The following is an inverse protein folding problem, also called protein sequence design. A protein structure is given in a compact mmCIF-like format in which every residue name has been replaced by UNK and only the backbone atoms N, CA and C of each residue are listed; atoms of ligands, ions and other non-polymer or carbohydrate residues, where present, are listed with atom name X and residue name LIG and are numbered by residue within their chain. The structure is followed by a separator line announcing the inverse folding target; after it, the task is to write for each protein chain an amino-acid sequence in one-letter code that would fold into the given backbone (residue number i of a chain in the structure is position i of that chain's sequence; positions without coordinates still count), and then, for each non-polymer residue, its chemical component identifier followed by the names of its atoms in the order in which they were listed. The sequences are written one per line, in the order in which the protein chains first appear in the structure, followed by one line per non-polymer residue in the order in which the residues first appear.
data_IF_424959311738
#
_entry.id   IF_424959311738
#
_cell.length_a   1.000
_cell.length_b   1.000
_cell.length_c   1.000
_cell.angle_alpha   90.00
_cell.angle_beta   90.00
_cell.angle_gamma   90.00
#
_symmetry.space_group_name_H-M   'P 1'
#
loop_
_entity.id
_entity.type
_entity.pdbx_description
1 polymer ?
#
# COMPACT_ATOMS: atom_id res chain seq x y z
N UNK A 1 -3.88 -15.04 22.59
CA UNK A 1 -4.68 -14.10 21.84
C UNK A 1 -5.58 -14.80 21.02
N UNK A 2 -6.25 -14.56 20.54
CA UNK A 2 -7.31 -15.39 19.26
C UNK A 2 -7.30 -14.91 18.05
N UNK A 3 -7.53 -15.34 17.04
CA UNK A 3 -7.17 -15.10 15.46
C UNK A 3 -7.87 -13.36 15.56
N UNK A 4 -9.01 -13.23 15.94
CA UNK A 4 -10.58 -11.82 15.92
C UNK A 4 -9.26 -10.89 16.43
N UNK A 5 -8.43 -11.41 17.90
CA UNK A 5 -7.63 -9.59 18.77
C UNK A 5 -6.48 -9.57 18.25
N UNK A 6 -5.85 -10.50 17.01
CA UNK A 6 -4.77 -10.00 16.09
C UNK A 6 -5.26 -9.37 15.10
N UNK A 7 -6.24 -9.75 14.03
CA UNK A 7 -6.47 -9.10 13.11
C UNK A 7 -7.02 -7.56 13.70
N UNK A 8 -8.13 -7.22 14.78
CA UNK A 8 -8.24 -6.22 14.89
C UNK A 8 -6.96 -5.10 15.17
N UNK A 9 -5.73 -5.90 16.47
CA UNK A 9 -4.33 -5.21 16.22
C UNK A 9 -4.00 -4.62 15.26
N UNK A 10 -3.90 -5.78 14.00
CA UNK A 10 -3.30 -5.54 12.57
C UNK A 10 -4.30 -4.60 11.93
N UNK A 11 -5.37 -3.58 11.94
CA UNK A 11 -6.37 -2.55 11.42
C UNK A 11 -5.30 -1.46 11.13
N UNK A 12 -4.63 -1.14 12.59
CA UNK A 12 -4.07 -0.01 12.43
C UNK A 12 -2.53 -0.45 12.57
N UNK A 13 -1.94 0.79 11.14
CA UNK A 13 -0.30 0.74 10.63
C UNK A 13 -0.02 1.07 11.28
N UNK A 14 0.21 1.52 12.61
CA UNK A 14 2.06 1.22 13.71
C UNK A 14 1.98 -0.39 14.44
N UNK A 15 1.22 -0.87 14.39
CA UNK A 15 0.86 -2.37 14.88
C UNK A 15 1.43 -3.11 13.73
N UNK A 16 0.64 -3.02 12.25
CA UNK A 16 0.80 -3.84 11.03
C UNK A 16 2.20 -3.53 10.63
N UNK A 17 2.97 -2.31 10.86
CA UNK A 17 4.61 -1.86 10.30
C UNK A 17 5.37 -2.51 11.38
N UNK A 18 4.46 -2.32 12.78
CA UNK A 18 5.85 -2.37 13.99
C UNK A 18 5.93 -3.63 14.32
N UNK A 19 6.56 -4.03 15.56
CA UNK A 19 7.14 -5.21 16.00
C UNK A 19 5.86 -5.95 16.45
N UNK A 20 4.78 -5.76 16.02
CA UNK A 20 3.43 -6.56 16.34
C UNK A 20 3.37 -7.55 15.59
N UNK A 21 2.92 -6.48 14.05
CA UNK A 21 2.63 -7.27 12.89
C UNK A 21 4.01 -7.76 12.08
N UNK A 22 5.17 -7.94 12.94
CA UNK A 22 6.78 -8.02 12.26
C UNK A 22 6.67 -9.72 12.54
N UNK A 23 6.04 -10.14 13.37
CA UNK A 23 5.66 -11.40 13.91
C UNK A 23 5.09 -12.44 12.63
N UNK A 24 4.52 -11.91 12.01
CA UNK A 24 3.86 -12.32 11.04
C UNK A 24 4.53 -12.14 9.02
N UNK A 25 4.70 -13.46 8.88
CA UNK A 25 5.27 -13.13 7.46
C UNK A 25 4.36 -12.21 6.48
N UNK A 26 5.05 -11.62 5.90
CA UNK A 26 4.17 -11.02 4.28
C UNK A 26 4.54 -11.33 3.07
N UNK A 27 3.85 -10.48 1.84
CA UNK A 27 4.41 -10.54 0.51
C UNK A 27 5.99 -9.77 0.55
N UNK A 28 6.11 -8.54 1.44
CA UNK A 28 7.29 -8.01 1.41
C UNK A 28 8.91 -8.91 1.93
N UNK A 29 7.91 -9.95 2.72
CA UNK A 29 9.63 -11.18 3.15
C UNK A 29 9.89 -11.47 2.07
N UNK A 30 8.74 -12.13 1.37
CA UNK A 30 9.56 -12.76 0.12
C UNK A 30 10.30 -12.20 -0.57
N UNK A 31 10.08 -10.91 -0.95
CA UNK A 31 10.66 -10.39 -2.17
C UNK A 31 12.35 -10.01 -1.71
N UNK A 32 12.04 -9.79 0.02
CA UNK A 32 13.92 -9.39 1.02
C UNK A 32 14.15 -10.94 1.17
N UNK A 33 13.60 -12.07 1.29
CA UNK A 33 14.27 -13.49 1.31
C UNK A 33 14.60 -14.00 -0.05
N UNK A 34 14.41 -13.76 -1.26
CA UNK A 34 14.67 -13.90 -2.65
C UNK A 34 16.15 -13.45 -2.92
N UNK A 35 16.11 -11.65 -2.17
CA UNK A 35 17.19 -10.96 -2.87
C UNK A 35 18.14 -10.42 -1.89
N UNK A 36 18.30 -10.73 -0.73
CA UNK A 36 18.98 -10.37 0.28
C UNK A 36 18.68 -11.26 1.90
N UNK A 37 18.46 -12.55 2.24
CA UNK A 37 18.10 -13.17 3.20
C UNK A 37 18.54 -12.35 4.60
N UNK A 38 19.89 -11.65 4.76
CA UNK A 38 20.24 -11.07 5.82
C UNK A 38 19.67 -9.72 6.07
N UNK A 39 18.76 -9.12 5.39
CA UNK A 39 18.36 -7.92 5.31
C UNK A 39 16.46 -8.31 5.64
N UNK A 40 16.22 -9.52 6.14
CA UNK A 40 15.09 -9.62 6.81
C UNK A 40 14.64 -8.68 8.16
N UNK A 41 13.36 -8.40 8.46
CA UNK A 41 12.80 -7.30 9.71
C UNK A 41 13.93 -5.72 9.32
N UNK A 42 14.58 -5.96 8.63
CA UNK A 42 15.35 -4.60 8.22
C UNK A 42 14.33 -3.67 7.87
N UNK A 43 14.04 -2.38 8.44
CA UNK A 43 12.54 -1.09 7.59
C UNK A 43 13.74 -0.36 6.34
N UNK A 44 12.38 -0.86 5.76
CA UNK A 44 12.79 -0.16 4.46
C UNK A 44 12.73 0.78 4.24
N UNK A 45 13.73 1.66 3.23
CA UNK A 45 14.37 2.94 3.22
C UNK A 45 13.08 3.73 2.52
N UNK A 46 12.77 4.98 3.28
CA UNK A 46 11.83 5.92 2.80
C UNK A 46 12.37 6.70 1.34
N UNK A 47 11.05 6.10 0.59
CA UNK A 47 11.56 6.75 -0.80
C UNK A 47 10.28 7.23 -1.42
N UNK A 48 10.48 8.36 -2.54
CA UNK A 48 9.46 9.53 -3.13
C UNK A 48 8.19 8.30 -3.61
N UNK A 49 8.53 7.44 -4.21
CA UNK A 49 7.64 6.77 -4.67
C UNK A 49 6.76 5.86 -3.46
N UNK A 50 7.29 5.34 -2.45
CA UNK A 50 5.69 4.72 -1.23
C UNK A 50 5.12 6.31 -0.85
N UNK A 51 5.63 7.75 -0.87
CA UNK A 51 4.99 8.22 -0.67
C UNK A 51 4.29 8.89 -1.91
N UNK A 52 4.02 8.64 -2.74
CA UNK A 52 3.27 9.26 -4.07
C UNK A 52 2.43 7.78 -3.86
N UNK A 53 2.81 6.74 -4.08
CA UNK A 53 1.63 5.71 -3.98
C UNK A 53 0.62 5.82 -3.00
N UNK A 54 1.18 5.84 -1.50
CA UNK A 54 0.40 6.17 -0.47
C UNK A 54 -0.33 6.91 -0.48
N UNK A 55 0.19 8.18 -0.86
CA UNK A 55 -1.61 9.05 -1.56
C UNK A 55 -2.50 8.46 -2.10
N UNK A 56 -1.92 7.89 -3.06
CA UNK A 56 -3.19 7.51 -3.97
C UNK A 56 -3.83 6.69 -3.29
N UNK A 57 -3.33 5.33 -2.50
CA UNK A 57 -4.03 4.78 -2.21
C UNK A 57 -4.73 5.64 -0.57
N UNK A 58 -4.62 6.13 -0.04
CA UNK A 58 -5.24 7.37 0.97
C UNK A 58 -6.88 7.90 0.04
N UNK A 59 -6.14 8.90 -0.51
CA UNK A 59 -7.14 9.49 -1.34
C UNK A 59 -8.57 8.43 -1.50
N UNK A 60 -8.13 7.50 -2.35
CA UNK A 60 -8.97 6.47 -2.66
C UNK A 60 -9.67 5.57 -1.41
N UNK A 61 -8.87 5.09 -0.79
CA UNK A 61 -9.35 3.99 0.15
C UNK A 61 -9.89 4.95 1.75
N UNK A 62 -8.97 5.49 1.99
CA UNK A 62 -9.39 6.59 3.33
C UNK A 62 -9.21 8.11 3.10
N UNK A 63 -10.15 9.16 2.41
CA UNK A 63 -9.51 10.38 2.30
C UNK A 63 -9.64 11.37 3.51
N UNK A 64 -10.21 11.14 4.19
CA UNK A 64 -10.50 11.41 5.10
C UNK A 64 -9.10 11.56 6.24
N UNK A 65 -7.90 10.79 5.61
CA UNK A 65 -6.88 10.22 6.09
C UNK A 65 -5.96 11.29 5.33
N UNK A 66 -6.24 11.62 4.34
CA UNK A 66 -5.53 12.64 3.57
C UNK A 66 -4.52 13.97 4.68
N UNK A 67 -4.81 14.12 5.49
CA UNK A 67 -4.51 15.46 6.64
C UNK A 67 -2.97 14.68 7.29
N UNK A 68 -2.42 13.43 6.86
CA UNK A 68 -1.57 13.06 7.59
C UNK A 68 -0.22 13.49 6.61
N UNK A 69 -0.34 13.51 5.21
CA UNK A 69 0.61 13.91 4.15
C UNK A 69 0.88 15.44 4.82
N UNK A 70 2.51 15.89 4.53
CA UNK A 70 2.98 17.31 4.13
C UNK A 70 3.37 16.94 3.31
N UNK A 71 2.83 18.45 2.44
CA UNK A 71 2.68 18.49 1.16
C UNK A 71 3.24 20.05 0.99
N UNK A 72 4.65 20.00 0.16
CA UNK A 72 5.60 21.32 0.11
C UNK A 72 5.61 21.78 -1.23
N UNK A 73 4.85 23.00 -1.28
CA UNK A 73 4.97 23.96 -2.14
C UNK A 73 6.25 23.88 -3.26
N UNK A 74 7.31 22.92 -3.76
CA UNK A 74 8.05 23.12 -3.94
C UNK A 74 8.40 22.56 -5.59
N UNK A 75 9.40 22.54 -6.13
CA UNK A 75 9.47 21.96 -7.56
C UNK A 75 10.30 20.96 -7.70
N UNK A 76 11.32 20.86 -6.74
CA UNK A 76 12.10 19.73 -6.56
C UNK A 76 12.21 19.44 -5.12
N UNK A 77 12.98 18.25 -4.35
CA UNK A 77 12.99 18.15 -3.01
C UNK A 77 15.10 18.66 -2.70
N UNK A 78 15.24 19.08 -3.46
CA UNK A 78 16.72 19.76 -3.47
C UNK A 78 16.68 21.11 -3.29
N UNK A 79 15.75 22.13 -3.30
CA UNK A 79 15.82 23.14 -3.17
C UNK A 79 15.84 23.46 -1.90
N UNK A 80 16.01 25.17 -1.39
CA UNK A 80 15.85 25.75 -0.03
C UNK A 80 14.61 25.50 0.89
N UNK A 81 14.07 25.79 0.06
CA UNK A 81 12.58 26.11 0.30
C UNK A 81 12.25 24.41 1.42
N UNK A 82 12.26 23.81 0.29
CA UNK A 82 11.65 22.11 0.59
C UNK A 82 12.67 21.57 2.13
N UNK A 83 13.80 21.58 1.77
CA UNK A 83 15.18 21.34 2.86
C UNK A 83 14.25 22.22 4.33
N UNK A 84 14.10 23.50 4.43
CA UNK A 84 13.53 24.44 5.32
C UNK A 84 12.32 23.67 6.02
N UNK A 85 11.56 23.44 4.98
CA UNK A 85 9.90 23.37 5.16
C UNK A 85 9.84 21.90 5.86
N UNK A 86 10.65 20.69 5.04
CA UNK A 86 10.36 19.40 5.10
C UNK A 86 10.91 19.07 6.95
N UNK A 87 12.04 19.95 7.22
CA UNK A 87 12.88 20.09 8.58
C UNK A 87 13.58 18.32 8.41
N UNK A 88 14.08 18.05 7.31
CA UNK A 88 14.97 16.72 6.74
C UNK A 88 13.96 15.61 7.00
N UNK A 89 12.69 15.27 6.34
CA UNK A 89 11.70 14.51 6.58
C UNK A 89 11.38 14.51 5.15
N UNK A 90 11.16 13.37 4.50
CA UNK A 90 10.83 13.06 3.01
C UNK A 90 9.51 13.35 2.96
N UNK A 91 8.82 14.23 2.15
CA UNK A 91 7.58 14.78 2.02
C UNK A 91 7.07 14.89 0.59
N UNK A 92 6.22 15.21 0.00
CA UNK A 92 4.95 15.19 -0.86
C UNK A 92 5.39 16.76 -1.48
N UNK A 93 5.38 16.72 -2.73
CA UNK A 93 5.52 18.03 -3.62
C UNK A 93 3.85 18.50 -4.31
N UNK A 94 3.90 19.59 -4.37
CA UNK A 94 2.42 20.09 -4.53
C UNK A 94 2.04 19.48 -5.95
N UNK A 95 2.98 19.30 -6.66
CA UNK A 95 2.98 18.89 -8.07
C UNK A 95 2.07 17.55 -8.56
N UNK A 96 2.83 16.59 -7.29
CA UNK A 96 2.99 14.87 -7.19
C UNK A 96 1.51 15.04 -6.81
N UNK A 97 0.88 15.63 -5.62
CA UNK A 97 -0.25 15.74 -5.21
C UNK A 97 -1.41 15.96 -6.12
N UNK A 98 -1.15 16.96 -7.19
CA UNK A 98 -1.87 17.62 -8.15
C UNK A 98 -1.79 17.12 -9.15
N UNK A 99 -1.03 15.98 -9.69
CA UNK A 99 -0.55 14.77 -10.34
C UNK A 99 -1.71 13.25 -9.90
N UNK A 100 -1.56 12.87 -8.27
CA UNK A 100 -2.53 12.04 -7.39
C UNK A 100 -3.92 12.16 -7.80
N UNK A 101 -4.40 13.27 -7.73
CA UNK A 101 -5.70 13.35 -7.58
C UNK A 101 -6.22 13.95 -8.77
N UNK A 102 -5.64 14.41 -9.35
CA UNK A 102 -5.98 13.38 -11.02
C UNK A 102 -6.34 12.37 -11.48
N UNK A 103 -5.29 11.87 -11.06
CA UNK A 103 -5.24 9.95 -11.85
C UNK A 103 -6.32 9.59 -10.65
N UNK A 104 -6.61 10.08 -9.26
CA UNK A 104 -8.02 9.29 -8.24
C UNK A 104 -8.96 9.92 -8.93
N UNK A 105 -9.18 10.53 -9.26
CA UNK A 105 -10.82 11.17 -10.14
C UNK A 105 -10.27 10.78 -11.35
N UNK A 106 -9.88 10.52 -12.04
CA UNK A 106 -9.53 9.15 -13.59
C UNK A 106 -10.29 8.10 -13.33
N UNK A 107 -10.06 7.78 -12.14
CA UNK A 107 -9.91 6.34 -11.60
C UNK A 107 -11.62 5.60 -11.35
N UNK A 108 -11.55 7.30 -10.12
CA UNK A 108 -13.30 7.40 -9.61
C UNK A 108 -14.40 7.42 -10.70
N UNK A 109 -14.41 8.08 -11.72
CA UNK A 109 -15.14 8.93 -13.14
C UNK A 109 -15.24 7.15 -13.82
N UNK A 110 -14.00 6.59 -14.28
CA UNK A 110 -14.28 5.23 -14.94
C UNK A 110 -15.51 4.53 -13.79
N UNK A 111 -16.68 4.21 -14.82
CA UNK A 111 -17.69 3.61 -14.20
C UNK A 111 -17.26 1.86 -13.56
N UNK A 112 -16.41 1.48 -14.61
CA UNK A 112 -16.15 -0.06 -14.88
C UNK A 112 -15.03 -0.11 -13.22
N UNK A 113 -14.19 0.49 -13.01
CA UNK A 113 -12.96 1.21 -11.97
C UNK A 113 -14.30 1.11 -10.66
N UNK A 114 -14.65 2.09 -10.70
CA UNK A 114 -15.88 2.70 -9.30
C UNK A 114 -16.87 1.17 -9.42
N UNK A 115 -17.07 0.55 -10.11
CA UNK A 115 -18.07 -0.43 -9.73
C UNK A 115 -17.31 -1.68 -9.04
N UNK A 116 -15.77 -1.75 -9.08
CA UNK A 116 -15.65 -2.59 -8.50
C UNK A 116 -14.62 -2.30 -7.22
N UNK A 117 -14.73 -1.15 -6.71
CA UNK A 117 -13.69 -0.69 -5.89
C UNK A 117 -14.89 0.58 -4.65
N UNK A 118 -16.10 0.83 -4.77
CA UNK A 118 -17.08 1.73 -4.53
C UNK A 118 -18.46 0.87 -4.17
N UNK A 119 -18.34 -0.67 -4.22
CA UNK A 119 -19.88 -1.65 -3.80
C UNK A 119 -19.67 -1.39 -2.62
N UNK A 120 -21.36 -1.37 -2.68
CA UNK A 120 -22.04 -1.30 -1.54
C UNK A 120 -21.53 -2.39 -0.08
N UNK A 121 -20.88 -3.26 -0.62
CA UNK A 121 -20.37 -4.52 0.11
C UNK A 121 -18.22 -4.48 -0.12
N UNK A 122 -17.79 -3.59 -0.02
CA UNK A 122 -16.73 -3.51 0.39
C UNK A 122 -16.29 -3.27 1.25
N UNK A 123 -14.69 -3.59 1.66
CA UNK A 123 -14.17 -3.02 2.84
C UNK A 123 -12.73 -2.79 2.46
N UNK A 124 -12.30 -2.11 3.01
CA UNK A 124 -11.16 -1.36 2.54
C UNK A 124 -9.98 -1.69 3.65
N UNK A 125 -8.60 -1.71 3.27
CA UNK A 125 -7.32 -1.54 3.91
C UNK A 125 -7.71 -3.02 5.04
N UNK A 126 -8.11 -4.29 4.76
CA UNK A 126 -8.50 -5.01 5.39
C UNK A 126 -7.59 -6.14 5.87
N UNK A 127 -6.93 -6.26 6.95
CA UNK A 127 -5.88 -7.52 7.35
C UNK A 127 -6.87 -9.23 7.34
N UNK A 128 -5.63 -9.61 7.62
CA UNK A 128 -6.09 -11.47 7.20
C UNK A 128 -4.77 -11.80 7.94
N UNK A 129 -4.84 -12.68 8.79
CA UNK A 129 -3.78 -13.85 8.77
C UNK A 129 -4.25 -15.26 8.77
N UNK A 130 -3.12 -16.59 8.37
CA UNK A 130 -3.37 -17.58 8.03
C UNK A 130 -2.04 -18.44 8.47
N UNK A 131 -2.20 -19.54 8.57
CA UNK A 131 -0.09 -20.32 8.96
C UNK A 131 -0.70 -20.96 6.98
N UNK A 132 -0.16 -20.80 6.32
CA UNK A 132 0.34 -21.50 5.00
C UNK A 132 1.76 -21.73 4.89
N UNK A 133 2.00 -23.27 4.61
CA UNK A 133 3.09 -24.24 4.47
C UNK A 133 3.86 -23.96 5.95
N UNK A 134 3.27 -23.82 7.32
CA UNK A 134 3.67 -23.98 8.62
C UNK A 134 4.15 -22.58 8.96
N UNK A 135 3.91 -21.60 8.23
CA UNK A 135 4.74 -20.30 9.24
C UNK A 135 2.59 -19.09 9.22
N UNK A 136 3.19 -18.22 10.09
CA UNK A 136 2.07 -17.31 10.07
C UNK A 136 1.98 -16.36 8.79
N UNK A 137 1.65 -15.99 8.18
CA UNK A 137 1.20 -14.92 7.16
C UNK A 137 -0.08 -13.99 7.44
N UNK A 138 0.34 -12.87 7.15
CA UNK A 138 -0.59 -11.55 7.52
C UNK A 138 -0.41 -11.03 5.84
N UNK A 139 -1.49 -9.95 5.61
CA UNK A 139 -2.14 -9.70 4.74
C UNK A 139 -2.93 -8.29 4.71
N UNK A 140 -3.13 -7.43 4.39
CA UNK A 140 -4.08 -6.05 4.74
C UNK A 140 -4.44 -5.70 3.06
N UNK A 141 -5.60 -6.40 2.50
CA UNK A 141 -5.42 -5.91 1.50
C UNK A 141 -6.51 -4.46 1.13
N UNK A 142 -5.86 -3.82 -0.01
CA UNK A 142 -6.22 -2.39 -0.05
C UNK A 142 -7.63 -2.63 -0.04
N UNK A 143 -8.80 -3.65 -0.64
CA UNK A 143 -9.88 -3.66 -0.99
C UNK A 143 -10.67 -5.20 -1.10
N UNK A 144 -11.48 -5.13 -0.79
CA UNK A 144 -12.18 -6.35 -0.15
C UNK A 144 -13.55 -6.24 -1.12
N UNK A 145 -13.84 -6.81 -2.08
CA UNK A 145 -15.72 -6.70 -2.63
C UNK A 145 -16.07 -8.08 -2.32
N UNK A 146 -16.90 -7.88 -1.26
CA UNK A 146 -17.72 -9.32 -1.13
C UNK A 146 -18.62 -9.86 -2.30
N UNK A 147 -19.26 -8.45 -2.81
CA UNK A 147 -20.34 -9.06 -4.02
C UNK A 147 -20.11 -9.47 -4.94
N UNK A 148 -18.44 -9.26 -5.69
CA UNK A 148 -18.18 -9.77 -6.84
C UNK A 148 -17.19 -10.66 -6.16
N UNK A 149 -16.83 -10.93 -5.04
CA UNK A 149 -15.68 -11.97 -4.56
C UNK A 149 -14.20 -11.42 -5.27
N UNK A 150 -14.12 -10.35 -5.17
CA UNK A 150 -12.87 -9.88 -5.39
C UNK A 150 -11.68 -9.51 -4.30
N UNK A 151 -10.43 -9.72 -4.22
CA UNK A 151 -9.36 -8.59 -3.23
C UNK A 151 -9.00 -7.92 -4.60
N UNK A 152 -8.40 -6.79 -4.45
CA UNK A 152 -7.97 -5.79 -5.06
C UNK A 152 -7.08 -5.01 -4.52
N UNK A 153 -5.75 -4.97 -5.04
CA UNK A 153 -5.14 -3.99 -5.06
C UNK A 153 -4.44 -3.12 -5.91
N UNK A 154 -4.47 -1.77 -5.85
CA UNK A 154 -4.17 -0.47 -6.43
C UNK A 154 -2.73 -0.48 -6.57
N UNK A 155 -2.34 -0.08 -7.79
CA UNK A 155 -1.04 -0.28 -8.38
C UNK A 155 -0.95 1.02 -9.19
N UNK A 156 0.10 2.18 -8.78
CA UNK A 156 0.82 2.88 -9.53
C UNK A 156 1.87 2.88 -10.31
N UNK A 157 2.02 3.01 -11.89
CA UNK A 157 3.03 2.45 -12.49
C UNK A 157 3.24 4.33 -13.40
N UNK A 158 4.65 3.95 -14.19
CA UNK A 158 4.59 4.72 -15.29
C UNK A 158 5.13 4.60 -16.20
N UNK A 159 4.69 3.24 -16.06
CA UNK A 159 4.26 2.72 -18.11
C UNK A 159 3.85 1.80 -17.73
N UNK A 160 2.17 1.52 -18.33
CA UNK A 160 1.25 0.78 -18.21
C UNK A 160 1.90 -0.32 -19.27
N UNK A 161 2.36 -0.37 -20.45
CA UNK A 161 2.52 -1.50 -21.43
C UNK A 161 4.13 -2.19 -20.86
N UNK A 162 4.74 -1.89 -19.66
CA UNK A 162 5.62 -2.86 -19.50
C UNK A 162 5.20 -3.13 -17.85
N UNK A 163 3.56 -2.89 -17.44
CA UNK A 163 3.18 -3.55 -16.13
C UNK A 163 3.52 -5.09 -15.78
N UNK A 164 3.07 -5.45 -16.95
CA UNK A 164 3.15 -7.19 -16.66
C UNK A 164 4.71 -7.85 -16.58
N UNK A 165 5.57 -7.04 -17.13
CA UNK A 165 6.59 -7.46 -16.79
C UNK A 165 7.01 -6.86 -15.32
N UNK A 166 6.77 -5.66 -14.82
CA UNK A 166 7.10 -4.97 -13.76
C UNK A 166 6.45 -6.16 -12.36
N UNK A 167 5.02 -6.90 -12.57
CA UNK A 167 4.58 -6.91 -12.11
C UNK A 167 5.37 -8.73 -11.63
N UNK A 168 5.74 -9.11 -13.18
CA UNK A 168 6.40 -10.37 -12.55
C UNK A 168 8.26 -10.26 -11.79
N UNK A 169 8.68 -9.21 -11.86
CA UNK A 169 9.75 -8.56 -11.47
C UNK A 169 9.33 -8.02 -9.93
N UNK A 170 8.09 -7.51 -9.24
CA UNK A 170 7.78 -7.16 -7.95
C UNK A 170 7.22 -8.41 -7.36
N UNK A 171 7.09 -9.38 -7.79
CA UNK A 171 6.37 -10.13 -6.79
C UNK A 171 5.27 -10.67 -6.81
N UNK A 172 3.90 -9.63 -7.62
CA UNK A 172 2.79 -9.39 -7.40
C UNK A 172 1.91 -10.50 -7.71
N UNK A 173 2.03 -11.90 -8.17
CA UNK A 173 2.11 -13.00 -8.28
C UNK A 173 1.59 -13.95 -6.82
N UNK A 174 2.46 -13.63 -6.19
CA UNK A 174 2.75 -14.16 -4.67
C UNK A 174 1.72 -13.22 -3.61
N UNK A 175 2.04 -11.87 -4.11
CA UNK A 175 0.95 -11.14 -3.41
C UNK A 175 -0.16 -11.43 -3.63
N UNK A 176 -0.73 -12.03 -4.67
CA UNK A 176 -2.02 -12.13 -4.87
C UNK A 176 -2.32 -13.93 -4.63
N UNK A 177 -1.30 -15.08 -4.33
CA UNK A 177 -1.66 -16.19 -3.37
C UNK A 177 -1.69 -15.54 -2.64
N UNK A 178 -0.82 -15.18 -1.69
CA UNK A 178 -0.91 -15.05 0.26
C UNK A 178 -2.85 -14.19 -0.28
N UNK A 179 -3.05 -13.01 -0.68
CA UNK A 179 -4.27 -12.98 -0.51
C UNK A 179 -5.69 -13.14 -0.65
N UNK A 180 -5.33 -14.16 -1.85
CA UNK A 180 -6.12 -15.60 -2.40
C UNK A 180 -6.61 -16.45 -0.95
N UNK A 181 -5.08 -16.72 -0.23
CA UNK A 181 -5.33 -17.96 0.75
C UNK A 181 -6.27 -17.44 2.15
N UNK A 182 -5.46 -16.20 2.73
CA UNK A 182 -5.95 -15.36 3.56
C UNK A 182 -7.93 -14.96 3.61
#
# INVERSE_FOLDING_TARGET
MNKEDVIEKLRNDENYYGDFGKKYLSNSDIKTLLTNPLALGQPSEPRPAFLVGGYFHTAILEPDKLHKYKVIPSSTRNTKVYKEMSGGELCLLQHEVDNIEKLSDVMLDNVVCKSMIRDSNTEYETPAIKEIEGQMWKGKADIVNHNERLVIDLKTTNDINKFRWSAYKFNYDSQAYIYSEL
#
